data_IF_525649338731
#
_entry.id   IF_525649338731
#
_cell.length_a   1.000
_cell.length_b   1.000
_cell.length_c   1.000
_cell.angle_alpha   90.00
_cell.angle_beta   90.00
_cell.angle_gamma   90.00
#
_symmetry.space_group_name_H-M   'P 1'
#
loop_
_entity.id
_entity.type
_entity.pdbx_description
1 polymer ?
#
# COMPACT_ATOMS: atom_id res chain seq x y z
N UNK A 1 19.03 -12.44 -7.05
CA UNK A 1 18.66 -11.50 -5.83
C UNK A 1 19.94 -11.67 -5.36
N UNK A 2 20.92 -10.63 -4.99
CA UNK A 2 22.07 -9.91 -4.28
C UNK A 2 21.90 -9.41 -3.43
N UNK A 3 22.05 -9.89 -1.98
CA UNK A 3 21.38 -9.10 -0.43
C UNK A 3 22.21 -7.68 -0.58
N UNK A 4 21.79 -6.37 -0.27
CA UNK A 4 22.72 -4.93 -0.35
C UNK A 4 22.62 -4.76 1.38
N UNK A 5 23.18 -4.45 2.19
CA UNK A 5 23.24 -3.71 3.37
C UNK A 5 22.96 -2.09 3.75
N UNK A 6 21.12 -1.79 4.15
CA UNK A 6 21.56 -0.74 3.82
C UNK A 6 21.08 -0.07 5.62
N UNK A 7 22.07 1.05 5.94
CA UNK A 7 22.07 1.52 6.93
C UNK A 7 21.38 2.68 7.35
N UNK A 8 20.41 2.39 8.48
CA UNK A 8 19.37 4.10 8.57
C UNK A 8 19.31 4.28 10.08
N UNK A 9 18.84 5.63 10.69
CA UNK A 9 18.56 5.81 11.95
C UNK A 9 17.20 5.39 12.13
N UNK A 10 16.87 5.39 13.26
CA UNK A 10 15.57 4.81 13.92
C UNK A 10 15.42 5.48 15.55
N UNK A 11 14.28 5.34 15.80
CA UNK A 11 14.25 5.82 17.18
C UNK A 11 14.48 4.57 17.90
N UNK A 12 14.52 4.66 19.12
CA UNK A 12 15.22 4.05 20.06
C UNK A 12 13.75 3.04 20.31
N UNK A 13 12.51 3.82 20.40
CA UNK A 13 11.64 2.84 21.28
C UNK A 13 10.94 1.98 19.61
N UNK A 14 10.83 2.90 18.40
CA UNK A 14 10.52 1.54 17.27
C UNK A 14 11.64 0.57 17.28
N UNK A 15 12.65 0.59 17.40
CA UNK A 15 13.69 -0.59 18.01
C UNK A 15 13.57 -0.91 18.33
N UNK A 16 12.95 -1.28 20.00
CA UNK A 16 12.57 -1.79 20.86
C UNK A 16 10.78 -2.98 20.50
N UNK A 17 10.36 -2.03 19.76
CA UNK A 17 8.81 -2.08 19.48
C UNK A 17 9.45 -3.17 18.24
N UNK A 18 9.90 -3.49 17.17
CA UNK A 18 10.83 -4.17 16.19
C UNK A 18 10.79 -5.24 17.12
N UNK A 19 11.95 -5.19 17.80
CA UNK A 19 12.11 -6.43 18.56
C UNK A 19 11.23 -7.14 19.27
N UNK A 20 10.04 -6.95 20.15
CA UNK A 20 8.61 -7.10 20.42
C UNK A 20 8.36 -8.21 19.47
N UNK A 21 8.28 -7.73 18.12
CA UNK A 21 7.34 -8.28 16.99
C UNK A 21 8.25 -9.68 16.76
N UNK A 22 9.75 -9.06 16.46
CA UNK A 22 10.25 -10.37 16.12
C UNK A 22 10.38 -11.70 16.90
N UNK A 23 10.41 -11.13 18.29
CA UNK A 23 10.32 -11.69 19.27
C UNK A 23 8.98 -13.08 19.52
N UNK A 24 8.14 -12.04 19.77
CA UNK A 24 6.37 -12.79 19.33
C UNK A 24 6.42 -13.75 17.88
N UNK A 25 6.83 -13.50 17.27
CA UNK A 25 6.92 -14.55 15.98
C UNK A 25 7.82 -15.27 16.02
N UNK A 26 8.76 -15.16 16.60
CA UNK A 26 9.82 -16.27 16.51
C UNK A 26 10.84 -16.15 15.15
N UNK A 27 11.55 -14.56 14.67
CA UNK A 27 12.31 -14.59 14.20
C UNK A 27 13.16 -13.74 14.62
N UNK A 28 13.90 -13.16 13.81
CA UNK A 28 15.37 -11.77 14.10
C UNK A 28 14.42 -10.41 13.17
N UNK A 29 15.31 -9.62 13.87
CA UNK A 29 14.36 -8.47 13.72
C UNK A 29 14.49 -8.32 12.00
N UNK A 30 15.75 -8.38 11.23
CA UNK A 30 16.17 -8.15 9.89
C UNK A 30 14.59 -9.29 9.31
N UNK A 31 14.34 -10.04 9.92
CA UNK A 31 12.88 -10.83 9.13
C UNK A 31 11.62 -9.72 9.07
N UNK A 32 11.38 -9.09 10.06
CA UNK A 32 10.36 -8.20 10.19
C UNK A 32 10.70 -6.51 9.36
N UNK A 33 12.03 -6.38 9.79
CA UNK A 33 12.30 -4.94 8.75
C UNK A 33 12.40 -5.43 7.28
N UNK A 34 12.40 -6.60 6.31
CA UNK A 34 12.23 -7.21 5.27
C UNK A 34 10.34 -7.10 5.26
N UNK A 35 9.45 -7.52 6.07
CA UNK A 35 8.17 -7.78 5.25
C UNK A 35 7.93 -6.10 5.82
N UNK A 36 8.22 -5.21 6.60
CA UNK A 36 7.64 -4.12 6.54
C UNK A 36 8.16 -3.37 5.41
N UNK A 37 9.52 -3.42 4.76
CA UNK A 37 9.97 -2.67 3.40
C UNK A 37 9.19 -3.50 2.57
N UNK A 38 9.02 -4.78 2.49
CA UNK A 38 8.07 -5.17 0.92
C UNK A 38 6.58 -5.10 0.89
N UNK A 39 6.35 -4.75 2.49
CA UNK A 39 4.73 -4.43 2.37
C UNK A 39 4.72 -2.77 1.74
N UNK A 40 5.72 -1.81 2.49
CA UNK A 40 5.76 -0.81 1.60
C UNK A 40 5.85 -0.42 0.30
N UNK A 41 6.75 -0.86 -0.34
CA UNK A 41 7.17 -0.85 -1.52
C UNK A 41 6.09 -1.51 -2.05
N UNK A 42 5.53 -2.87 -2.02
CA UNK A 42 3.78 -2.86 -2.62
C UNK A 42 2.93 -2.20 -2.96
N UNK A 43 2.56 -1.39 -1.51
CA UNK A 43 1.58 -0.75 -1.60
C UNK A 43 2.00 0.74 -2.33
N UNK A 44 2.83 1.38 -2.39
CA UNK A 44 3.28 2.64 -3.05
C UNK A 44 3.34 2.14 -4.57
N UNK A 45 3.70 0.97 -5.00
CA UNK A 45 3.66 0.44 -6.28
C UNK A 45 2.70 0.70 -7.06
N UNK A 46 1.77 -0.40 -6.04
CA UNK A 46 0.07 -0.64 -6.68
C UNK A 46 -0.44 0.95 -6.88
N UNK A 47 -0.13 1.90 -6.30
CA UNK A 47 -0.70 3.56 -5.43
C UNK A 47 -0.48 4.44 -7.10
N UNK A 48 1.19 4.08 -7.08
CA UNK A 48 1.61 5.10 -8.39
C UNK A 48 1.22 3.80 -9.75
N UNK A 49 1.12 2.92 -9.95
CA UNK A 49 0.68 2.17 -11.22
C UNK A 49 -1.28 2.84 -11.24
N UNK A 50 -1.77 2.45 -10.48
CA UNK A 50 -2.93 3.19 -10.13
C UNK A 50 -3.32 4.35 -10.70
N UNK A 51 -2.66 5.62 -10.32
CA UNK A 51 -2.66 7.07 -10.59
C UNK A 51 -2.53 7.00 -12.01
N UNK A 52 -1.34 6.60 -12.21
CA UNK A 52 -0.60 6.72 -13.95
C UNK A 52 -1.89 5.77 -14.67
N UNK A 53 -2.28 4.62 -14.41
CA UNK A 53 -3.76 4.44 -15.19
C UNK A 53 -4.95 5.02 -15.52
N UNK A 54 -5.24 5.63 -14.24
CA UNK A 54 -6.31 6.74 -13.98
C UNK A 54 -6.45 7.84 -15.03
N UNK A 55 -4.87 8.15 -14.85
CA UNK A 55 -4.42 9.58 -15.67
C UNK A 55 -4.96 9.43 -17.16
N UNK A 56 -4.22 8.56 -17.20
CA UNK A 56 -3.95 7.61 -18.71
C UNK A 56 -5.83 7.56 -19.04
N UNK A 57 -6.58 6.61 -18.67
CA UNK A 57 -8.02 6.65 -18.40
C UNK A 57 -8.96 7.76 -18.85
N UNK A 58 -8.24 9.06 -17.84
CA UNK A 58 -8.32 10.50 -18.07
C UNK A 58 -8.57 11.06 -18.86
N UNK A 59 -7.03 11.06 -19.45
CA UNK A 59 -6.88 11.72 -20.98
C UNK A 59 -7.38 11.16 -22.20
N UNK A 60 -8.01 9.28 -22.20
CA UNK A 60 -8.63 9.24 -23.19
C UNK A 60 -10.00 9.37 -23.41
N UNK A 61 -10.40 10.26 -21.71
CA UNK A 61 -11.98 10.54 -21.92
C UNK A 61 -13.17 9.32 -21.45
N UNK A 62 -12.02 8.05 -20.90
CA UNK A 62 -12.98 6.89 -19.82
C UNK A 62 -13.41 7.08 -18.91
N UNK A 63 -14.76 8.22 -18.62
CA UNK A 63 -14.93 8.19 -17.53
C UNK A 63 -16.68 7.54 -17.90
N UNK A 64 -17.30 7.06 -16.73
CA UNK A 64 -18.42 6.82 -16.20
C UNK A 64 -19.96 7.92 -17.37
N UNK A 65 -20.45 7.22 -17.57
CA UNK A 65 -21.94 8.58 -17.98
C UNK A 65 -22.44 8.89 -16.50
N UNK A 66 -23.49 9.75 -16.74
CA UNK A 66 -24.06 10.47 -16.07
C UNK A 66 -25.19 9.46 -15.27
N UNK A 67 -25.87 8.61 -16.18
CA UNK A 67 -26.61 7.52 -16.21
C UNK A 67 -25.73 6.31 -14.88
N UNK A 68 -25.06 6.11 -15.39
CA UNK A 68 -23.94 4.87 -14.70
C UNK A 68 -23.75 5.38 -13.57
N UNK A 69 -23.33 6.54 -12.99
CA UNK A 69 -23.04 7.46 -11.79
C UNK A 69 -24.12 7.16 -11.05
N UNK A 70 -25.67 7.96 -11.97
CA UNK A 70 -26.65 7.44 -11.03
C UNK A 70 -26.94 6.13 -10.85
N UNK A 71 -26.77 5.23 -11.32
CA UNK A 71 -27.19 3.65 -10.83
C UNK A 71 -26.10 3.27 -9.74
N UNK A 72 -24.92 3.41 -9.99
CA UNK A 72 -24.27 3.09 -8.53
C UNK A 72 -24.46 4.25 -7.71
N UNK A 73 -25.12 5.28 -7.30
CA UNK A 73 -25.04 5.99 -5.82
C UNK A 73 -26.32 5.04 -5.57
N UNK A 74 -27.58 5.53 -6.46
CA UNK A 74 -28.69 4.52 -5.60
C UNK A 74 -28.69 3.03 -4.99
N UNK A 75 -27.70 2.16 -5.81
CA UNK A 75 -27.61 1.21 -5.24
C UNK A 75 -26.95 1.39 -3.94
N UNK A 76 -25.49 2.04 -3.83
CA UNK A 76 -25.00 2.62 -2.56
C UNK A 76 -25.44 2.96 -1.51
N UNK A 77 -26.91 4.10 -1.65
CA UNK A 77 -27.55 4.65 -0.78
C UNK A 77 -28.84 3.99 -0.40
N UNK A 78 -29.27 2.84 -1.31
CA UNK A 78 -30.45 2.25 -0.81
C UNK A 78 -32.09 3.15 -1.29
N UNK A 79 -31.38 4.41 -1.92
CA UNK A 79 -32.55 5.02 -2.07
C UNK A 79 -32.95 5.00 -3.48
N UNK A 80 -34.20 3.65 -3.39
CA UNK A 80 -34.89 3.90 -4.17
C UNK A 80 -35.80 5.18 -5.28
#
# INVERSE_FOLDING_TARGET
MSKENITFRIDSDKKAALDAIASGINRDRSYVLNEAVAAYVEMYQWQIDQIQSGITEADAGDFASDEEVKAIFARLTNAD
#
